data_IF_183880428346
#
_entry.id   IF_183880428346
#
_cell.length_a   1.000
_cell.length_b   1.000
_cell.length_c   1.000
_cell.angle_alpha   90.00
_cell.angle_beta   90.00
_cell.angle_gamma   90.00
#
_symmetry.space_group_name_H-M   'P 1'
#
loop_
_entity.id
_entity.type
_entity.pdbx_description
1 polymer ?
#
# COMPACT_ATOMS: atom_id res chain seq x y z
N UNK A 1 8.88 15.65 -23.64
CA UNK A 1 8.02 14.87 -22.78
C UNK A 1 7.17 13.81 -23.15
N UNK A 2 7.81 12.36 -23.30
CA UNK A 2 7.36 10.84 -23.93
C UNK A 2 5.93 10.82 -23.46
N UNK A 3 4.93 10.84 -23.84
CA UNK A 3 3.66 10.56 -23.84
C UNK A 3 3.65 8.67 -23.81
N UNK A 4 3.06 8.28 -22.88
CA UNK A 4 2.63 6.83 -22.79
C UNK A 4 2.04 6.62 -23.74
N UNK A 5 2.36 5.96 -24.88
CA UNK A 5 0.90 4.99 -25.52
C UNK A 5 -0.05 4.05 -25.01
N UNK A 6 -0.79 3.81 -25.91
CA UNK A 6 -1.64 2.75 -25.67
C UNK A 6 -1.11 1.79 -25.29
N UNK A 7 -0.39 1.06 -26.09
CA UNK A 7 0.45 0.01 -26.00
C UNK A 7 1.27 -0.23 -25.00
N UNK A 8 2.04 0.74 -24.23
CA UNK A 8 2.86 0.71 -22.85
C UNK A 8 1.92 0.42 -21.96
N UNK A 9 0.76 0.96 -21.84
CA UNK A 9 -0.62 0.62 -20.85
C UNK A 9 -1.34 -0.87 -20.87
N UNK A 10 -1.49 -1.72 -22.33
CA UNK A 10 -1.61 -2.80 -21.95
C UNK A 10 -0.85 -3.59 -21.95
N UNK A 11 0.77 -3.45 -21.87
CA UNK A 11 1.80 -4.53 -21.37
C UNK A 11 2.28 -3.92 -19.87
N UNK A 12 1.80 -3.23 -19.62
CA UNK A 12 1.67 -3.09 -17.84
C UNK A 12 0.67 -4.11 -16.97
N UNK A 13 -0.75 -3.51 -17.86
CA UNK A 13 -1.68 -4.45 -17.59
C UNK A 13 -1.24 -6.50 -17.73
N UNK A 14 -0.79 -6.48 -18.45
CA UNK A 14 -0.56 -7.75 -18.77
C UNK A 14 0.55 -8.50 -17.78
N UNK A 15 1.50 -7.79 -17.50
CA UNK A 15 2.76 -7.85 -16.84
C UNK A 15 2.37 -7.73 -15.16
N UNK A 16 1.19 -6.83 -14.95
CA UNK A 16 0.61 -7.28 -13.82
C UNK A 16 -0.10 -8.32 -13.24
N UNK A 17 -1.38 -9.04 -14.32
CA UNK A 17 -2.04 -9.72 -14.19
C UNK A 17 -1.33 -11.10 -14.11
N UNK A 18 -0.04 -11.61 -14.93
CA UNK A 18 0.76 -12.58 -14.64
C UNK A 18 1.03 -12.63 -13.25
N UNK A 19 1.54 -11.60 -12.92
CA UNK A 19 2.22 -11.50 -11.48
C UNK A 19 1.49 -11.98 -10.53
N UNK A 20 -0.12 -11.82 -10.48
CA UNK A 20 -1.25 -11.74 -9.82
C UNK A 20 -1.44 -12.96 -9.84
N UNK A 21 -1.19 -13.52 -10.69
CA UNK A 21 -1.99 -15.45 -11.17
C UNK A 21 -1.12 -16.65 -11.01
N UNK A 22 0.39 -15.70 -11.29
CA UNK A 22 1.75 -16.47 -10.22
C UNK A 22 1.37 -16.86 -8.71
N UNK A 23 1.37 -15.63 -8.11
CA UNK A 23 0.87 -15.73 -6.48
C UNK A 23 -0.38 -16.41 -6.25
N UNK A 24 -1.60 -16.19 -6.56
CA UNK A 24 -2.43 -16.62 -6.07
C UNK A 24 -2.50 -18.61 -6.37
N UNK A 25 -1.56 -18.78 -7.71
CA UNK A 25 -1.01 -20.27 -7.79
C UNK A 25 0.08 -20.90 -6.59
N UNK A 26 0.51 -20.18 -6.17
CA UNK A 26 1.28 -20.77 -4.56
C UNK A 26 0.73 -20.96 -3.66
N UNK A 27 1.36 -22.17 -3.36
CA UNK A 27 0.11 -22.61 -1.98
C UNK A 27 0.33 -22.17 -1.01
N UNK A 28 -0.49 -21.58 0.51
CA UNK A 28 0.13 -21.24 1.47
C UNK A 28 0.86 -22.32 2.32
N UNK A 29 2.58 -21.60 2.20
CA UNK A 29 3.12 -22.28 3.15
C UNK A 29 3.43 -21.55 4.75
N UNK A 30 2.95 -22.69 5.51
CA UNK A 30 3.13 -22.54 6.97
C UNK A 30 4.52 -21.19 7.32
N UNK A 31 4.21 -20.20 7.87
CA UNK A 31 5.07 -19.06 8.03
C UNK A 31 5.66 -19.37 9.50
N UNK A 32 7.30 -19.93 9.44
CA UNK A 32 7.74 -19.88 10.65
C UNK A 32 8.07 -18.71 11.24
N UNK A 33 8.26 -17.16 10.76
CA UNK A 33 8.27 -15.85 11.07
C UNK A 33 7.61 -14.83 11.29
N UNK A 34 7.71 -14.27 11.87
CA UNK A 34 6.77 -12.81 11.49
C UNK A 34 7.02 -11.45 11.94
N UNK A 35 7.59 -10.50 10.59
CA UNK A 35 7.91 -9.84 10.51
C UNK A 35 6.54 -7.95 10.63
N UNK A 36 6.61 -7.23 11.56
CA UNK A 36 5.64 -6.38 11.32
C UNK A 36 6.61 -5.22 11.17
N UNK A 37 5.85 -4.15 10.23
CA UNK A 37 6.46 -2.76 9.90
C UNK A 37 5.07 -2.13 10.99
N UNK A 38 5.45 -1.28 11.17
CA UNK A 38 4.24 0.15 12.23
C UNK A 38 4.82 1.15 11.34
N UNK A 39 4.28 2.32 10.84
CA UNK A 39 4.23 3.54 10.09
C UNK A 39 3.57 4.62 11.05
N UNK A 40 3.77 4.61 12.07
CA UNK A 40 3.19 5.76 12.65
C UNK A 40 2.72 6.92 11.43
N UNK A 41 1.52 7.36 12.23
CA UNK A 41 0.96 8.54 11.18
C UNK A 41 0.81 8.33 9.31
N UNK A 42 1.26 6.71 9.21
CA UNK A 42 1.50 6.90 7.82
C UNK A 42 0.23 6.48 7.05
N UNK A 43 -0.51 7.30 6.56
CA UNK A 43 -2.20 6.84 5.99
C UNK A 43 -2.03 7.12 4.63
N UNK A 44 -2.91 6.17 3.78
CA UNK A 44 -2.83 6.62 2.12
C UNK A 44 -1.87 7.87 1.73
N UNK A 45 -2.26 8.83 2.06
CA UNK A 45 -1.75 9.68 1.71
C UNK A 45 -0.17 10.48 1.54
N UNK A 46 -0.08 9.64 3.05
CA UNK A 46 1.52 10.03 3.40
C UNK A 46 2.18 9.03 2.81
N UNK A 47 1.99 7.73 2.24
CA UNK A 47 2.12 6.86 1.52
C UNK A 47 2.22 7.15 0.25
N UNK A 48 1.79 7.74 -0.60
CA UNK A 48 1.83 8.23 -1.97
C UNK A 48 2.31 9.48 -2.19
N UNK A 49 2.50 10.49 -0.99
CA UNK A 49 3.44 11.54 -0.84
C UNK A 49 4.82 11.12 -0.70
N UNK A 50 5.28 9.91 0.44
CA UNK A 50 6.64 9.14 0.08
C UNK A 50 7.14 8.52 -1.09
N UNK A 51 6.11 7.80 -1.61
CA UNK A 51 6.44 7.55 -2.91
C UNK A 51 6.79 9.04 -4.25
N UNK A 52 6.10 9.55 -4.20
CA UNK A 52 6.56 10.64 -5.40
C UNK A 52 7.57 11.55 -5.13
N UNK A 53 7.70 11.80 -3.60
CA UNK A 53 8.97 12.10 -2.87
C UNK A 53 10.29 11.34 -3.46
N UNK A 54 9.99 10.00 -3.02
CA UNK A 54 11.02 9.07 -3.79
C UNK A 54 11.42 9.05 -4.63
N UNK A 55 10.55 9.02 -6.15
CA UNK A 55 10.85 8.93 -6.93
C UNK A 55 11.55 10.54 -7.48
N UNK A 56 11.06 11.76 -6.95
CA UNK A 56 12.22 12.92 -7.19
C UNK A 56 13.55 12.49 -6.58
N UNK A 57 13.46 12.33 -5.75
CA UNK A 57 15.14 12.30 -4.68
C UNK A 57 16.28 11.27 -5.72
N UNK A 58 15.24 10.53 -7.07
CA UNK A 58 16.30 9.93 -7.33
C UNK A 58 15.96 10.41 -9.17
N UNK A 59 15.81 11.38 -9.38
CA UNK A 59 15.79 12.33 -10.53
C UNK A 59 14.69 11.86 -11.07
N UNK A 60 13.54 11.14 -11.13
CA UNK A 60 12.20 10.89 -11.69
C UNK A 60 11.23 12.03 -11.55
N UNK A 61 10.15 11.73 -12.53
CA UNK A 61 9.03 12.60 -11.85
C UNK A 61 8.42 11.82 -10.51
N UNK A 62 8.44 11.09 -10.24
CA UNK A 62 8.06 10.52 -8.69
C UNK A 62 6.94 9.97 -9.11
N UNK A 63 5.75 9.75 -9.71
CA UNK A 63 3.94 8.87 -9.89
C UNK A 63 4.83 8.10 -10.08
N UNK A 64 5.37 7.38 -10.92
CA UNK A 64 5.65 6.05 -11.12
C UNK A 64 7.07 5.40 -10.36
N UNK A 65 7.17 6.22 -9.80
CA UNK A 65 8.00 5.10 -8.40
C UNK A 65 7.25 3.97 -7.23
N UNK A 66 7.86 3.12 -7.05
CA UNK A 66 7.30 1.95 -6.47
C UNK A 66 8.08 2.24 -4.89
N UNK A 67 7.49 2.23 -3.64
CA UNK A 67 8.15 1.83 -2.33
C UNK A 67 7.89 0.53 -2.37
N UNK A 68 8.80 -0.30 -1.22
CA UNK A 68 8.45 -1.58 -1.25
C UNK A 68 7.56 -2.50 -0.51
N UNK A 69 6.78 -1.53 -0.17
CA UNK A 69 5.68 -2.29 0.22
C UNK A 69 4.51 -2.38 -0.56
N UNK A 70 4.70 -1.62 -1.50
CA UNK A 70 3.68 -1.41 -2.88
C UNK A 70 3.93 -2.53 -3.43
N UNK A 71 4.97 -3.33 -3.61
CA UNK A 71 5.28 -4.64 -4.48
C UNK A 71 4.91 -5.92 -3.65
N UNK A 72 4.48 -5.93 -2.03
CA UNK A 72 3.81 -6.70 -1.72
C UNK A 72 2.45 -7.09 -2.38
N UNK A 73 2.88 -9.06 -2.40
CA UNK A 73 0.90 -9.23 -2.74
C UNK A 73 -0.48 -9.25 -2.46
N UNK A 74 -0.38 -8.74 -1.27
CA UNK A 74 -2.01 -8.49 -0.87
C UNK A 74 -2.02 -7.01 0.06
N UNK A 75 -3.11 -6.71 0.30
CA UNK A 75 -3.03 -5.34 0.71
C UNK A 75 -4.78 -5.44 1.05
N UNK A 76 -4.96 -4.43 2.32
CA UNK A 76 -6.28 -4.68 3.07
C UNK A 76 -6.47 -3.23 3.80
N UNK A 77 -7.61 -2.45 4.30
CA UNK A 77 -7.71 -1.55 4.75
C UNK A 77 -8.14 -1.93 6.43
N UNK A 78 -7.79 -1.30 7.34
CA UNK A 78 -7.73 -1.27 8.22
C UNK A 78 -8.31 0.49 8.79
N UNK A 79 -9.87 -0.33 9.71
CA UNK A 79 -10.59 0.74 10.35
C UNK A 79 -9.73 0.81 12.11
N UNK A 80 -9.31 2.37 12.23
CA UNK A 80 -8.65 2.45 13.23
C UNK A 80 -9.67 3.55 14.12
N UNK A 81 -10.62 3.13 14.21
CA UNK A 81 -11.64 4.03 15.47
C UNK A 81 -11.06 3.51 16.92
N UNK A 82 -10.83 4.54 17.77
CA UNK A 82 -10.62 4.18 19.22
C UNK A 82 -12.08 4.39 19.73
N UNK A 83 -12.77 3.98 20.36
CA UNK A 83 -14.00 3.05 20.89
C UNK A 83 -13.87 4.18 22.54
N UNK A 84 -14.38 5.41 22.14
CA UNK A 84 -14.16 6.53 23.46
C UNK A 84 -16.22 5.90 24.21
N UNK A 85 -16.29 4.54 24.65
CA UNK A 85 -17.12 4.36 25.52
C UNK A 85 -17.20 5.22 26.56
N UNK A 86 -18.13 5.46 26.89
CA UNK A 86 -18.84 6.52 28.17
C UNK A 86 -17.94 6.52 29.69
N UNK A 87 -17.98 7.69 29.44
CA UNK A 87 -17.78 8.50 30.24
C UNK A 87 -18.15 10.16 30.66
N UNK A 88 -19.20 9.86 31.23
CA UNK A 88 -19.77 11.16 31.66
C UNK A 88 -21.51 10.15 31.47
N UNK A 89 -21.92 9.96 32.65
CA UNK A 89 -23.09 10.06 33.90
C UNK A 89 -23.03 9.42 35.19
N UNK A 90 -22.38 10.04 35.65
CA UNK A 90 -22.88 9.84 37.12
C UNK A 90 -22.05 11.49 38.00
N UNK A 91 -23.01 11.90 38.05
CA UNK A 91 -22.86 12.96 39.03
C UNK A 91 -24.05 14.19 38.92
N UNK A 92 -25.46 13.71 39.19
CA UNK A 92 -26.16 15.11 39.84
C UNK A 92 -28.00 13.88 39.74
N UNK A 93 -27.37 13.80 41.56
CA UNK A 93 -28.38 13.07 41.81
C UNK A 93 -28.76 14.57 43.14
#
# INVERSE_FOLDING_TARGET
MYMKDQEYWYEQARIALRKRLQYATDRRPHSKNVLLFVGDGMGIATATAARILRGQRLGKKGEDHELTWDTFPAAAFAKVVLAFFGYIRLHSL
#
